data_IF_093378438154
#
_entry.id   IF_093378438154
#
_cell.length_a   1.000
_cell.length_b   1.000
_cell.length_c   1.000
_cell.angle_alpha   90.00
_cell.angle_beta   90.00
_cell.angle_gamma   90.00
#
_symmetry.space_group_name_H-M   'P 1'
#
loop_
_entity.id
_entity.type
_entity.pdbx_description
1 polymer ?
#
# COMPACT_ATOMS: atom_id res chain seq x y z
N UNK A 1 28.03 29.09 1.64
CA UNK A 1 28.93 29.02 2.52
C UNK A 1 30.09 27.58 2.17
N UNK A 2 29.72 26.57 2.13
CA UNK A 2 30.40 25.01 1.86
C UNK A 2 30.64 25.37 0.57
N UNK A 3 30.07 25.69 -0.75
CA UNK A 3 30.29 25.77 -2.14
C UNK A 3 31.78 26.44 -2.39
N UNK A 4 32.16 27.70 -1.61
CA UNK A 4 32.91 28.58 -2.12
C UNK A 4 34.27 28.06 -0.87
N UNK A 5 34.00 27.62 -0.16
CA UNK A 5 35.05 26.81 1.31
C UNK A 5 35.72 25.90 0.10
N UNK A 6 35.12 24.96 -0.47
CA UNK A 6 35.47 23.85 -1.24
C UNK A 6 36.61 24.52 -2.66
N UNK A 7 36.00 25.68 -3.17
CA UNK A 7 36.53 26.13 -4.48
C UNK A 7 37.76 27.36 -3.90
N UNK A 8 37.84 27.60 -3.03
CA UNK A 8 39.18 28.27 -1.80
C UNK A 8 40.04 27.27 -1.66
N UNK A 9 39.68 25.88 -0.92
CA UNK A 9 40.62 24.96 -1.01
C UNK A 9 41.48 24.29 -1.78
N UNK A 10 40.55 23.72 -3.00
CA UNK A 10 41.00 23.41 -4.23
C UNK A 10 42.21 24.65 -4.89
N UNK A 11 42.09 25.44 -4.75
CA UNK A 11 42.48 26.53 -5.79
C UNK A 11 43.94 27.01 -5.05
N UNK A 12 43.83 26.82 -3.24
CA UNK A 12 45.12 26.77 -2.06
C UNK A 12 46.37 25.43 -2.29
N UNK A 13 45.13 24.55 -2.58
CA UNK A 13 45.92 22.95 -2.23
C UNK A 13 46.32 22.85 -4.01
N UNK A 14 46.05 23.61 -5.03
CA UNK A 14 46.15 23.36 -6.70
C UNK A 14 47.98 24.82 -6.44
N UNK A 15 47.93 25.40 -5.95
CA UNK A 15 48.60 26.62 -5.76
C UNK A 15 49.94 26.15 -5.33
N UNK A 16 49.49 25.34 -4.08
CA UNK A 16 50.91 24.53 -3.02
C UNK A 16 50.90 23.59 -3.98
N UNK A 17 50.53 22.41 -4.39
CA UNK A 17 50.82 21.76 -5.19
C UNK A 17 51.70 22.35 -6.52
N UNK A 18 51.51 23.26 -7.15
CA UNK A 18 52.39 24.03 -8.08
C UNK A 18 53.52 24.39 -7.85
N UNK A 19 53.44 25.24 -6.67
CA UNK A 19 54.50 25.56 -5.75
C UNK A 19 55.70 24.45 -5.57
N UNK A 20 55.32 23.41 -4.87
CA UNK A 20 55.57 22.50 -4.16
C UNK A 20 56.61 21.80 -5.12
N UNK A 21 55.81 21.48 -6.50
CA UNK A 21 56.06 20.53 -7.44
C UNK A 21 57.10 20.91 -8.73
N UNK A 22 58.22 21.87 -8.04
CA UNK A 22 59.35 22.54 -8.59
C UNK A 22 60.23 21.80 -8.45
N UNK A 23 60.14 21.00 -6.80
CA UNK A 23 61.61 20.59 -6.60
C UNK A 23 61.46 19.08 -6.86
N UNK A 24 60.50 18.63 -7.53
CA UNK A 24 60.18 17.23 -7.88
C UNK A 24 60.92 17.31 -9.32
N UNK A 25 61.43 18.28 -10.43
CA UNK A 25 61.60 18.45 -11.42
C UNK A 25 63.15 17.83 -11.44
N UNK A 26 63.32 17.02 -12.20
CA UNK A 26 64.28 16.35 -12.11
C UNK A 26 65.93 17.20 -12.44
N UNK A 27 66.86 16.90 -11.75
CA UNK A 27 68.30 17.95 -11.75
C UNK A 27 68.77 18.53 -12.76
N UNK A 28 68.47 17.89 -13.48
CA UNK A 28 69.31 18.11 -15.23
C UNK A 28 68.40 19.51 -15.26
N UNK A 29 66.86 19.34 -15.51
CA UNK A 29 66.62 20.61 -15.89
C UNK A 29 66.28 22.07 -15.40
N UNK A 30 67.21 21.72 -13.60
CA UNK A 30 67.40 22.59 -12.59
C UNK A 30 68.10 23.59 -12.96
N UNK A 31 69.45 22.80 -13.84
CA UNK A 31 70.49 23.67 -14.14
C UNK A 31 70.92 24.56 -14.83
N UNK A 32 69.51 24.57 -15.73
CA UNK A 32 69.67 25.67 -17.32
C UNK A 32 68.61 26.59 -17.06
N UNK A 33 67.79 26.74 -15.66
CA UNK A 33 66.66 27.91 -15.30
C UNK A 33 67.45 29.04 -14.71
N UNK A 34 67.66 30.42 -14.74
CA UNK A 34 68.27 31.02 -14.11
C UNK A 34 67.33 31.91 -13.17
N UNK A 35 66.51 31.50 -13.23
CA UNK A 35 64.94 32.22 -11.87
C UNK A 35 64.36 31.29 -11.46
N UNK A 36 64.74 30.34 -10.21
CA UNK A 36 64.21 29.58 -9.96
C UNK A 36 62.83 30.12 -9.27
N UNK A 37 62.82 30.88 -8.58
CA UNK A 37 61.90 31.81 -8.32
C UNK A 37 60.92 32.32 -8.94
N UNK A 38 60.56 32.42 -10.29
CA UNK A 38 59.72 33.05 -11.12
C UNK A 38 58.77 31.80 -11.91
N UNK A 39 60.18 30.48 -12.00
CA UNK A 39 59.13 29.32 -12.38
C UNK A 39 58.33 28.61 -11.20
N UNK A 40 58.35 28.69 -9.65
CA UNK A 40 57.56 28.51 -9.05
C UNK A 40 56.37 29.33 -8.78
N UNK A 41 56.10 30.53 -9.00
CA UNK A 41 55.13 31.65 -9.32
C UNK A 41 54.30 31.17 -10.68
N UNK A 42 55.01 30.62 -11.58
CA UNK A 42 54.42 30.45 -12.61
C UNK A 42 53.80 29.12 -12.82
N UNK A 43 54.45 27.94 -11.92
CA UNK A 43 53.99 26.43 -11.86
C UNK A 43 52.65 26.64 -10.18
N UNK A 44 53.12 27.52 -9.90
CA UNK A 44 51.79 27.57 -8.72
C UNK A 44 50.59 28.43 -9.10
N UNK A 45 50.75 29.65 -10.34
CA UNK A 45 49.25 30.36 -10.97
C UNK A 45 49.27 29.33 -12.08
N UNK A 46 49.54 28.12 -12.36
CA UNK A 46 49.52 27.01 -13.24
C UNK A 46 48.59 26.30 -12.16
N UNK A 47 49.08 26.00 -11.14
CA UNK A 47 48.22 24.83 -10.13
C UNK A 47 47.25 25.25 -9.52
N UNK A 48 47.32 26.76 -9.39
CA UNK A 48 45.87 27.29 -9.19
C UNK A 48 44.35 27.25 -9.94
N UNK A 49 44.81 27.99 -11.02
CA UNK A 49 44.07 27.31 -12.39
C UNK A 49 43.65 26.21 -12.28
N UNK A 50 44.51 25.19 -12.18
CA UNK A 50 44.14 23.48 -12.33
C UNK A 50 43.04 23.34 -11.12
N UNK A 51 43.67 23.63 -9.88
CA UNK A 51 42.42 23.56 -8.73
C UNK A 51 41.33 24.32 -8.90
N UNK A 52 41.10 25.30 -9.64
CA UNK A 52 39.78 25.76 -9.77
C UNK A 52 39.01 25.17 -10.52
N UNK A 53 39.62 24.32 -11.66
CA UNK A 53 38.87 23.55 -12.75
C UNK A 53 38.37 22.32 -12.00
N UNK A 54 39.31 21.79 -11.41
CA UNK A 54 39.06 20.43 -10.53
C UNK A 54 37.84 20.70 -9.29
N UNK A 55 38.17 21.98 -8.76
CA UNK A 55 37.31 22.59 -7.61
C UNK A 55 36.08 22.80 -8.44
N UNK A 56 35.47 23.26 -9.55
CA UNK A 56 34.55 23.60 -10.12
C UNK A 56 33.81 22.07 -10.69
N UNK A 57 34.36 21.33 -11.11
CA UNK A 57 33.93 19.95 -11.29
C UNK A 57 33.64 19.65 -10.51
N UNK A 58 34.17 19.31 -9.37
CA UNK A 58 33.89 18.47 -8.17
C UNK A 58 32.74 19.25 -7.29
N UNK A 59 32.48 20.38 -7.80
CA UNK A 59 31.67 21.21 -7.12
C UNK A 59 30.09 20.25 -7.69
N UNK A 60 30.16 20.47 -9.42
CA UNK A 60 29.13 20.27 -10.34
C UNK A 60 28.35 18.82 -9.69
N UNK A 61 29.47 17.87 -9.95
CA UNK A 61 29.02 16.38 -9.40
C UNK A 61 28.57 16.02 -7.52
N UNK A 62 29.11 16.76 -7.09
CA UNK A 62 28.56 16.97 -5.44
C UNK A 62 26.97 17.54 -5.76
N UNK A 63 27.30 18.07 -6.43
CA UNK A 63 25.98 19.04 -6.30
C UNK A 63 24.48 18.35 -6.59
N UNK A 64 24.92 17.53 -7.72
CA UNK A 64 24.06 16.23 -8.24
C UNK A 64 23.90 15.16 -7.43
N UNK A 65 25.05 14.99 -6.96
CA UNK A 65 24.72 13.71 -6.00
C UNK A 65 24.00 14.44 -4.66
N UNK A 66 23.63 15.39 -4.58
CA UNK A 66 23.34 15.36 -2.92
C UNK A 66 21.67 16.22 -3.49
N UNK A 67 21.32 16.38 -4.92
CA UNK A 67 20.14 16.53 -4.88
C UNK A 67 19.57 15.02 -5.47
N UNK A 68 19.88 14.22 -5.65
CA UNK A 68 19.72 12.30 -5.52
C UNK A 68 19.89 11.76 -4.26
N UNK A 69 20.31 12.16 -3.48
CA UNK A 69 20.57 11.94 -1.97
C UNK A 69 19.22 12.47 -1.32
N UNK A 70 18.94 13.91 -1.61
CA UNK A 70 17.68 14.52 -1.04
C UNK A 70 16.44 13.81 -1.53
N UNK A 71 16.21 13.01 -2.63
CA UNK A 71 15.19 12.11 -2.99
C UNK A 71 14.82 10.61 -2.38
N UNK A 72 16.17 10.67 -2.29
CA UNK A 72 15.99 9.29 -2.25
C UNK A 72 15.43 8.24 -0.91
N UNK A 73 14.65 7.33 -0.58
CA UNK A 73 14.53 7.45 0.46
C UNK A 73 15.86 6.27 1.55
N UNK A 74 15.37 6.41 2.98
CA UNK A 74 16.51 6.41 3.62
C UNK A 74 17.19 4.93 3.80
N UNK A 75 16.65 3.93 3.15
CA UNK A 75 16.29 2.61 3.05
C UNK A 75 17.61 2.27 2.42
N UNK A 76 17.20 2.78 1.16
CA UNK A 76 18.27 3.10 0.13
C UNK A 76 20.01 3.68 0.25
N UNK A 77 19.66 4.71 1.06
CA UNK A 77 20.95 5.08 1.52
C UNK A 77 21.52 4.69 2.29
N UNK A 78 21.19 4.17 3.50
CA UNK A 78 21.95 2.94 3.99
C UNK A 78 22.43 1.75 3.01
N UNK A 79 21.86 1.18 2.78
CA UNK A 79 21.90 -0.32 1.78
C UNK A 79 22.94 0.31 1.24
N UNK A 80 22.95 1.59 0.13
CA UNK A 80 24.40 1.70 -0.53
C UNK A 80 25.36 1.76 0.25
N UNK A 81 25.39 2.13 0.96
CA UNK A 81 26.29 2.83 2.37
C UNK A 81 27.36 1.51 2.96
N UNK A 82 26.30 0.71 3.44
CA UNK A 82 27.07 -0.77 3.29
C UNK A 82 27.64 -1.51 2.36
N UNK A 83 26.99 -1.46 1.15
CA UNK A 83 27.39 -2.16 0.25
C UNK A 83 29.04 -1.78 -0.58
N UNK A 84 29.09 -0.18 -0.29
CA UNK A 84 30.25 0.71 -0.50
C UNK A 84 31.30 -0.13 0.65
N UNK A 85 31.12 -0.22 1.71
CA UNK A 85 31.69 -0.33 2.69
C UNK A 85 32.68 -1.84 2.66
N UNK A 86 31.72 -3.07 2.48
CA UNK A 86 31.75 -4.08 2.41
C UNK A 86 32.40 -4.55 1.11
N UNK A 87 32.25 -3.67 -0.15
CA UNK A 87 33.15 -3.51 -1.14
C UNK A 87 34.72 -3.58 -1.30
N UNK A 88 34.26 -2.31 -0.40
CA UNK A 88 35.92 -1.65 0.01
C UNK A 88 36.89 -3.08 0.90
N UNK A 89 36.12 -3.23 1.94
CA UNK A 89 36.55 -4.26 2.95
C UNK A 89 37.26 -5.62 2.34
N UNK A 90 36.39 -5.97 0.48
CA UNK A 90 36.68 -7.11 0.35
C UNK A 90 37.96 -6.96 -0.67
N UNK A 91 38.06 -5.37 -0.91
CA UNK A 91 38.95 -5.05 -2.00
C UNK A 91 40.22 -4.94 -1.20
N UNK A 92 40.67 -4.29 -0.14
CA UNK A 92 41.49 -4.64 0.79
C UNK A 92 41.82 -5.77 1.30
N UNK A 93 41.01 -7.22 1.61
CA UNK A 93 40.87 -8.27 1.95
C UNK A 93 41.96 -9.06 1.02
N UNK A 94 41.55 -8.86 -0.35
CA UNK A 94 42.06 -9.57 -1.53
C UNK A 94 43.12 -8.84 -2.34
N UNK A 95 43.41 -8.07 -1.94
CA UNK A 95 44.88 -6.50 -2.32
C UNK A 95 45.97 -7.47 -1.65
N UNK A 96 45.00 -7.50 -0.08
CA UNK A 96 46.42 -7.39 1.18
C UNK A 96 47.62 -8.69 0.52
N UNK A 97 47.12 -9.60 -0.12
CA UNK A 97 48.34 -10.85 0.09
C UNK A 97 49.27 -10.63 -1.24
N UNK A 98 48.14 -10.02 -2.31
CA UNK A 98 49.21 -9.62 -3.34
C UNK A 98 50.31 -8.45 -3.24
N UNK A 99 49.87 -7.23 -2.19
CA UNK A 99 51.25 -6.50 -2.01
C UNK A 99 52.00 -7.22 -1.24
N UNK A 100 52.23 -8.08 -0.82
CA UNK A 100 53.20 -9.14 0.19
C UNK A 100 54.26 -9.50 -0.77
N UNK A 101 53.50 -10.17 -2.61
CA UNK A 101 54.59 -10.97 -3.14
C UNK A 101 55.77 -9.33 -3.63
N UNK A 102 57.28 -9.99 -3.85
CA UNK A 102 58.04 -8.93 -4.04
C UNK A 102 58.36 -9.02 -5.37
N UNK A 103 57.99 -7.78 -5.58
CA UNK A 103 57.75 -7.68 -7.51
C UNK A 103 59.16 -6.92 -7.28
N UNK A 104 59.94 -6.96 -8.96
CA UNK A 104 60.97 -6.27 -9.29
C UNK A 104 60.71 -4.54 -9.33
N UNK A 105 61.63 -3.90 -8.95
CA UNK A 105 61.30 -2.28 -8.87
C UNK A 105 61.16 -1.79 -9.98
N UNK A 106 61.23 -2.42 -11.47
CA UNK A 106 60.34 -2.02 -12.20
C UNK A 106 59.24 -1.59 -12.72
N UNK A 107 58.42 -2.92 -11.36
CA UNK A 107 56.63 -2.77 -11.21
C UNK A 107 56.76 -1.60 -10.29
N UNK A 108 57.15 -0.97 -9.63
CA UNK A 108 56.85 0.17 -8.48
C UNK A 108 55.44 0.92 -8.03
N UNK A 109 55.05 1.25 -9.73
CA UNK A 109 53.65 2.02 -9.99
C UNK A 109 52.47 0.92 -10.32
N UNK A 110 53.05 -0.43 -10.63
CA UNK A 110 51.64 -1.41 -10.39
C UNK A 110 51.44 -1.64 -9.11
N UNK A 111 52.08 -1.60 -8.28
CA UNK A 111 51.48 -2.47 -6.72
C UNK A 111 50.13 -1.09 -6.43
N UNK A 112 50.20 0.40 -6.61
CA UNK A 112 49.59 1.40 -6.15
C UNK A 112 48.34 1.32 -7.42
N UNK A 113 48.79 1.70 -8.20
CA UNK A 113 47.66 1.64 -9.15
C UNK A 113 46.65 0.18 -9.52
N UNK A 114 46.93 -0.81 -9.19
CA UNK A 114 46.57 -1.95 -8.29
C UNK A 114 45.27 -1.59 -7.74
N UNK A 115 45.76 -1.58 -6.31
CA UNK A 115 45.47 -0.88 -4.66
C UNK A 115 44.03 -0.29 -5.58
N UNK A 116 44.30 1.05 -6.17
CA UNK A 116 43.82 1.92 -6.82
C UNK A 116 42.20 1.13 -7.55
N UNK A 117 42.93 0.85 -8.75
CA UNK A 117 42.06 0.16 -9.51
C UNK A 117 41.06 -0.85 -8.93
N UNK A 118 40.99 -1.56 -8.18
CA UNK A 118 40.61 -3.01 -6.91
C UNK A 118 39.65 -1.97 -6.06
N UNK A 119 39.68 -1.18 -5.33
CA UNK A 119 39.18 -0.49 -4.52
C UNK A 119 38.26 0.00 -5.43
N UNK A 120 37.86 0.88 -6.49
CA UNK A 120 37.52 1.80 -7.32
C UNK A 120 36.36 0.16 -8.16
N UNK A 121 36.78 -0.55 -8.22
CA UNK A 121 35.95 -1.80 -8.79
C UNK A 121 35.58 -2.50 -8.23
N UNK A 122 35.54 -2.73 -6.78
CA UNK A 122 35.20 -3.55 -5.88
C UNK A 122 33.95 -2.69 -5.13
N UNK A 123 34.17 -1.27 -4.80
CA UNK A 123 33.31 -0.24 -3.98
C UNK A 123 32.45 -0.08 -5.29
N UNK A 124 32.52 0.15 -6.33
CA UNK A 124 31.27 0.65 -7.65
C UNK A 124 30.27 -1.03 -7.23
N UNK A 125 31.34 -2.33 -7.26
CA UNK A 125 30.51 -3.63 -7.31
C UNK A 125 29.80 -3.40 -6.34
N UNK A 126 30.05 -3.13 -5.24
CA UNK A 126 29.45 -3.29 -3.78
C UNK A 126 28.31 -2.34 -3.98
N UNK A 127 28.57 -1.13 -4.23
CA UNK A 127 27.31 0.31 -4.63
C UNK A 127 26.32 -0.54 -5.71
N UNK A 128 26.79 -1.11 -6.77
CA UNK A 128 25.52 -1.34 -7.37
C UNK A 128 24.64 -2.75 -6.80
N UNK A 129 25.66 -3.87 -6.39
CA UNK A 129 25.06 -4.70 -5.56
C UNK A 129 24.18 -4.44 -4.62
N UNK A 130 24.34 -3.35 -3.79
CA UNK A 130 23.64 -3.02 -2.98
C UNK A 130 22.36 -2.14 -3.14
N UNK A 131 22.44 -1.54 -4.51
CA UNK A 131 21.38 -0.44 -4.86
C UNK A 131 20.26 -1.76 -5.68
N UNK A 132 20.86 -2.54 -5.95
CA UNK A 132 19.79 -3.48 -6.73
C UNK A 132 19.56 -4.99 -5.62
N UNK A 133 20.02 -4.98 -4.62
CA UNK A 133 20.04 -5.98 -3.48
C UNK A 133 20.20 -5.48 -1.91
N UNK A 134 19.97 -4.30 -2.15
CA UNK A 134 20.06 -3.35 -1.03
C UNK A 134 19.36 -3.72 0.55
N UNK A 135 17.75 -4.27 0.38
CA UNK A 135 16.90 -4.96 1.09
C UNK A 135 17.63 -6.13 1.80
N UNK A 136 18.25 -6.99 0.82
CA UNK A 136 18.93 -8.04 1.21
C UNK A 136 19.81 -8.07 1.73
N UNK A 137 21.25 -7.20 1.50
CA UNK A 137 21.79 -7.17 2.20
C UNK A 137 21.46 -6.52 3.79
N UNK A 138 20.87 -5.96 3.91
CA UNK A 138 20.40 -5.05 5.30
C UNK A 138 19.84 -6.78 6.02
N UNK A 139 19.20 -7.76 5.49
CA UNK A 139 18.73 -8.97 6.43
C UNK A 139 19.67 -9.42 6.59
N UNK A 140 21.18 -9.28 6.13
CA UNK A 140 22.29 -10.20 6.92
C UNK A 140 22.51 -9.52 8.45
N UNK A 141 22.07 -7.92 8.72
CA UNK A 141 22.38 -7.30 9.62
C UNK A 141 21.42 -7.43 10.62
N UNK A 142 20.25 -7.47 10.11
CA UNK A 142 19.04 -7.56 11.30
C UNK A 142 17.95 -8.68 10.93
N UNK A 143 18.44 -9.90 11.09
CA UNK A 143 17.81 -11.14 11.09
C UNK A 143 16.26 -11.29 11.69
N UNK A 144 16.46 -10.20 12.38
CA UNK A 144 14.72 -10.23 13.78
C UNK A 144 13.45 -9.81 12.85
N UNK A 145 13.43 -9.54 11.74
CA UNK A 145 12.06 -8.94 11.05
C UNK A 145 11.81 -10.42 10.29
N UNK A 146 10.69 -11.37 10.76
CA UNK A 146 10.24 -12.16 10.24
C UNK A 146 9.23 -11.93 9.37
N UNK A 147 8.24 -10.68 9.50
CA UNK A 147 7.30 -10.24 9.30
C UNK A 147 8.03 -9.70 7.78
N UNK A 148 8.67 -9.08 7.65
CA UNK A 148 9.37 -8.40 6.22
C UNK A 148 9.58 -9.29 5.49
N UNK A 149 10.04 -10.61 6.03
CA UNK A 149 10.52 -12.06 4.70
C UNK A 149 9.21 -12.47 4.07
N UNK A 150 8.35 -12.58 4.62
CA UNK A 150 6.86 -13.15 4.38
C UNK A 150 6.16 -12.07 3.50
N UNK A 151 6.23 -11.36 3.86
CA UNK A 151 5.50 -9.57 3.14
C UNK A 151 6.20 -9.43 2.01
N UNK A 152 8.14 -9.58 1.87
CA UNK A 152 8.45 -9.11 0.47
C UNK A 152 8.66 -11.09 -0.56
N UNK A 153 8.50 -11.81 0.23
CA UNK A 153 8.52 -12.85 -1.07
C UNK A 153 7.08 -13.24 -1.34
N UNK A 154 5.99 -12.63 -1.22
CA UNK A 154 4.73 -12.38 -2.07
C UNK A 154 3.77 -13.21 -1.25
N UNK A 155 4.19 -14.19 -0.23
CA UNK A 155 3.22 -14.96 0.58
C UNK A 155 2.41 -14.64 1.64
N UNK A 156 2.67 -13.38 2.37
CA UNK A 156 1.88 -12.25 2.74
C UNK A 156 1.79 -11.59 2.17
N UNK A 157 0.70 -10.46 1.77
CA UNK A 157 0.18 -9.20 1.75
C UNK A 157 0.48 -8.68 3.24
N UNK A 158 1.29 -7.29 3.06
CA UNK A 158 0.73 -6.35 4.07
C UNK A 158 -0.58 -5.85 4.48
N UNK A 159 -1.14 -6.35 5.80
CA UNK A 159 -2.31 -6.06 6.08
C UNK A 159 -2.46 -4.57 5.57
N UNK A 160 -3.58 -4.47 4.33
CA UNK A 160 -4.12 -2.77 3.95
C UNK A 160 -4.42 -2.16 5.57
N UNK A 161 -3.81 -0.68 5.67
CA UNK A 161 -4.30 -0.21 6.44
C UNK A 161 -5.69 0.04 6.14
N UNK A 162 -6.34 0.09 7.45
CA UNK A 162 -7.57 0.53 7.73
C UNK A 162 -7.90 1.94 8.47
N UNK A 163 -8.36 2.72 7.36
CA UNK A 163 -7.92 4.54 7.65
C UNK A 163 -9.80 4.62 7.93
N UNK A 164 -9.70 5.20 9.38
CA UNK A 164 -11.61 5.26 10.15
C UNK A 164 -12.03 7.02 9.79
N UNK A 165 -13.22 6.57 9.56
CA UNK A 165 -14.11 8.07 9.74
C UNK A 165 -14.77 8.09 11.18
N UNK A 166 -14.91 9.40 11.25
CA UNK A 166 -15.62 10.32 11.98
C UNK A 166 -17.28 9.10 11.90
N UNK A 167 -17.77 8.83 11.56
CA UNK A 167 -19.33 7.96 11.39
C UNK A 167 -19.10 6.61 11.61
N UNK A 168 -17.81 5.40 11.24
CA UNK A 168 -17.25 4.44 12.18
C UNK A 168 -17.32 4.53 13.28
N UNK A 169 -16.03 5.40 13.61
CA UNK A 169 -15.94 5.76 15.65
C UNK A 169 -17.06 5.73 15.75
N UNK A 170 -18.04 6.63 15.67
CA UNK A 170 -18.95 7.04 16.57
C UNK A 170 -20.18 5.72 16.85
N UNK A 171 -20.08 5.05 15.59
CA UNK A 171 -21.36 3.90 15.78
C UNK A 171 -20.25 2.90 16.47
N UNK A 172 -19.29 2.50 16.54
CA UNK A 172 -18.43 2.11 17.84
C UNK A 172 -18.43 0.68 17.46
N UNK A 173 -19.05 -0.17 16.64
CA UNK A 173 -19.17 -1.43 16.12
C UNK A 173 -17.52 -1.76 15.52
N UNK A 174 -16.73 -1.09 15.18
CA UNK A 174 -15.22 -1.11 15.17
C UNK A 174 -14.38 -1.97 16.17
N UNK A 175 -15.01 -1.61 17.17
CA UNK A 175 -14.34 -2.28 18.26
C UNK A 175 -14.65 -4.17 18.13
N UNK A 176 -15.78 -4.13 17.66
CA UNK A 176 -15.88 -6.10 17.86
C UNK A 176 -15.31 -6.26 16.76
N UNK A 177 -15.15 -5.70 15.67
CA UNK A 177 -14.21 -6.15 14.15
C UNK A 177 -13.08 -6.08 14.51
N UNK A 178 -12.35 -5.48 15.19
CA UNK A 178 -10.75 -5.59 15.70
C UNK A 178 -10.85 -6.72 16.85
N UNK A 179 -11.83 -6.89 17.65
CA UNK A 179 -11.19 -8.14 18.31
C UNK A 179 -12.02 -9.19 17.91
N UNK A 180 -12.84 -9.66 16.80
CA UNK A 180 -13.01 -10.95 16.17
C UNK A 180 -11.89 -11.40 15.44
N UNK A 181 -10.53 -10.05 14.95
CA UNK A 181 -10.08 -10.43 13.79
C UNK A 181 -10.53 -10.28 12.60
N UNK A 182 -11.63 -9.51 12.00
CA UNK A 182 -12.08 -9.47 10.85
C UNK A 182 -11.45 -8.18 10.00
N UNK A 183 -11.19 -7.46 11.30
CA UNK A 183 -10.12 -5.80 10.70
C UNK A 183 -8.82 -6.75 11.03
N UNK A 184 -7.66 -6.70 10.28
CA UNK A 184 -6.16 -7.04 9.99
C UNK A 184 -5.24 -5.56 9.81
N UNK A 185 -4.78 -5.75 10.03
CA UNK A 185 -3.42 -4.13 9.71
C UNK A 185 -3.40 -3.14 10.70
N UNK A 186 -2.75 -2.09 10.47
CA UNK A 186 -2.83 -1.57 11.12
C UNK A 186 -3.47 -0.47 10.56
N UNK A 187 -4.52 0.16 11.83
CA UNK A 187 -5.72 1.14 11.95
C UNK A 187 -5.28 2.64 11.96
N UNK A 188 -5.34 3.43 10.96
CA UNK A 188 -4.82 5.02 10.75
C UNK A 188 -6.14 5.77 11.13
N UNK A 189 -5.89 6.74 11.97
CA UNK A 189 -7.15 7.90 12.39
C UNK A 189 -6.38 9.23 11.94
N UNK A 190 -6.91 9.97 11.30
CA UNK A 190 -6.22 11.54 10.91
C UNK A 190 -6.54 12.33 12.01
N UNK A 191 -5.47 13.31 12.12
CA UNK A 191 -5.88 14.35 12.82
C UNK A 191 -7.12 15.19 13.15
N UNK A 192 -7.42 14.72 11.53
CA UNK A 192 -9.16 15.67 11.24
C UNK A 192 -10.05 15.39 11.75
N UNK A 193 -10.45 13.64 11.74
CA UNK A 193 -11.26 13.50 12.39
C UNK A 193 -11.25 13.58 14.13
N UNK A 194 -9.73 13.77 14.57
CA UNK A 194 -9.93 13.71 16.27
C UNK A 194 -10.92 15.28 16.18
N UNK A 195 -9.87 16.21 15.41
CA UNK A 195 -10.80 17.36 15.38
C UNK A 195 -12.39 17.89 15.38
N UNK A 196 -12.35 16.83 14.21
CA UNK A 196 -14.51 17.29 14.27
C UNK A 196 -15.08 16.08 15.50
N UNK A 197 -14.58 15.31 15.68
CA UNK A 197 -14.90 14.78 17.39
C UNK A 197 -14.79 15.52 18.35
N UNK A 198 -13.94 16.26 18.33
CA UNK A 198 -13.38 17.09 19.34
C UNK A 198 -15.31 18.62 19.34
N UNK A 199 -14.99 19.12 18.15
CA UNK A 199 -16.07 19.97 18.02
C UNK A 199 -17.24 19.55 17.90
N UNK A 200 -17.81 18.25 17.63
CA UNK A 200 -18.81 17.61 17.95
C UNK A 200 -19.12 17.73 19.76
N UNK A 201 -18.40 16.98 20.44
CA UNK A 201 -18.15 16.82 21.30
C UNK A 201 -18.43 18.19 22.34
N UNK A 202 -17.72 19.59 21.85
CA UNK A 202 -17.93 20.98 22.34
C UNK A 202 -19.31 21.36 22.01
N UNK A 203 -19.89 20.84 20.83
CA UNK A 203 -21.68 21.44 20.69
C UNK A 203 -22.41 21.50 21.43
N UNK A 204 -23.19 22.39 21.34
CA UNK A 204 -24.32 22.84 22.38
C UNK A 204 -25.43 21.94 22.18
N UNK A 205 -25.57 21.28 21.19
CA UNK A 205 -26.11 20.00 20.72
C UNK A 205 -26.21 19.12 22.03
N UNK A 206 -27.08 18.43 22.71
CA UNK A 206 -26.67 17.52 23.94
C UNK A 206 -26.59 15.95 22.59
N UNK A 207 -27.20 15.67 21.91
CA UNK A 207 -27.34 14.59 21.20
C UNK A 207 -25.28 14.79 20.27
N UNK A 208 -25.58 15.67 19.43
CA UNK A 208 -24.07 15.54 18.95
C UNK A 208 -22.66 15.59 20.05
N UNK A 209 -22.96 16.45 21.43
CA UNK A 209 -21.83 16.54 22.06
C UNK A 209 -22.09 14.87 23.04
N UNK A 210 -23.14 13.95 22.87
CA UNK A 210 -23.21 12.66 23.24
C UNK A 210 -22.04 11.91 22.08
N UNK A 211 -22.72 12.21 21.19
CA UNK A 211 -21.99 11.26 19.94
C UNK A 211 -20.24 11.86 19.92
N UNK A 212 -19.63 12.65 20.18
CA UNK A 212 -18.42 13.18 20.09
C UNK A 212 -17.53 12.65 21.20
N UNK A 213 -18.37 12.84 22.10
CA UNK A 213 -17.33 12.62 23.71
C UNK A 213 -17.53 10.65 23.69
N UNK A 214 -18.28 9.89 22.88
CA UNK A 214 -18.67 8.60 22.71
C UNK A 214 -17.78 8.05 21.96
N UNK A 215 -17.46 8.84 20.66
CA UNK A 215 -16.61 8.74 19.70
C UNK A 215 -14.87 8.82 20.15
N UNK A 216 -14.45 10.17 21.09
CA UNK A 216 -13.28 10.33 21.57
C UNK A 216 -12.96 9.17 23.17
N UNK A 217 -14.09 8.76 23.66
CA UNK A 217 -13.67 7.61 24.68
C UNK A 217 -12.96 6.31 24.05
N UNK A 218 -14.11 6.18 22.84
CA UNK A 218 -13.47 5.01 22.23
C UNK A 218 -12.69 4.58 21.19
N UNK A 219 -11.91 5.78 21.17
CA UNK A 219 -10.66 6.10 20.42
C UNK A 219 -9.52 5.64 21.64
N UNK A 220 -9.61 6.19 22.72
CA UNK A 220 -9.19 6.00 23.74
C UNK A 220 -8.73 4.54 24.21
N UNK A 221 -10.18 4.23 24.28
CA UNK A 221 -10.08 2.35 24.68
C UNK A 221 -8.97 1.82 24.07
N UNK A 222 -9.03 2.09 22.36
CA UNK A 222 -9.02 1.66 21.33
C UNK A 222 -7.29 1.24 21.77
N UNK A 223 -7.10 2.94 21.93
CA UNK A 223 -5.50 3.35 21.88
C UNK A 223 -4.72 2.40 23.24
N UNK A 224 -5.27 2.39 24.23
CA UNK A 224 -4.70 1.48 25.56
C UNK A 224 -4.65 0.10 25.27
N UNK A 225 -5.82 -0.31 24.20
CA UNK A 225 -5.69 -1.88 24.21
C UNK A 225 -5.07 -2.36 22.87
N UNK A 226 -5.07 -2.07 21.74
CA UNK A 226 -4.31 -1.71 21.11
C UNK A 226 -2.99 -0.79 20.63
N UNK A 227 -2.75 0.13 21.31
CA UNK A 227 -0.79 0.33 21.45
C UNK A 227 -0.74 0.89 20.03
N UNK A 228 0.81 0.77 19.18
CA UNK A 228 0.95 0.70 18.31
C UNK A 228 0.66 -0.10 16.85
N UNK A 229 -0.93 -0.13 17.33
CA UNK A 229 -1.64 -0.84 16.00
C UNK A 229 -2.59 0.74 15.50
N UNK A 230 -2.95 1.18 16.15
CA UNK A 230 -3.38 2.57 16.44
C UNK A 230 -3.09 3.57 16.23
N UNK A 231 -2.53 4.32 14.93
CA UNK A 231 -1.76 5.26 14.25
C UNK A 231 -2.69 6.50 13.96
N UNK A 232 -2.21 7.20 14.65
CA UNK A 232 -2.51 8.88 14.83
C UNK A 232 -1.85 9.31 13.36
N UNK A 233 -2.41 9.98 12.58
CA UNK A 233 -1.55 10.78 11.28
C UNK A 233 -2.18 11.90 11.53
N UNK A 234 -1.12 12.98 11.24
CA UNK A 234 -0.90 14.15 11.88
C UNK A 234 -0.50 15.44 10.08
N UNK A 235 -0.42 13.99 9.11
CA UNK A 235 -0.26 14.72 7.96
C UNK A 235 -1.42 16.18 7.50
N UNK A 236 -1.05 16.89 6.85
CA UNK A 236 -1.82 17.57 6.38
C UNK A 236 -2.23 17.72 4.68
N UNK A 237 -3.45 17.21 4.72
CA UNK A 237 -3.75 17.31 3.52
C UNK A 237 -4.53 18.50 2.77
N UNK A 238 -4.74 19.29 1.61
CA UNK A 238 -5.64 19.90 1.36
C UNK A 238 -6.61 19.44 1.03
N UNK A 239 -7.97 19.97 1.08
CA UNK A 239 -9.36 19.90 1.14
C UNK A 239 -10.11 20.78 2.24
N UNK A 240 -11.50 20.70 1.67
CA UNK A 240 -12.44 22.12 2.02
C UNK A 240 -13.14 21.14 3.43
N UNK A 241 -13.12 19.79 2.86
CA UNK A 241 -13.99 18.91 4.03
C UNK A 241 -13.35 17.79 4.80
N UNK A 242 -13.31 17.13 5.94
CA UNK A 242 -12.76 16.16 6.57
C UNK A 242 -12.76 14.88 5.40
N UNK A 243 -13.71 14.89 4.35
CA UNK A 243 -13.83 13.29 4.02
C UNK A 243 -12.51 13.55 2.64
N UNK A 244 -12.82 15.00 2.08
CA UNK A 244 -11.47 15.31 0.92
C UNK A 244 -10.41 14.53 1.91
N UNK A 245 -9.92 14.95 2.73
CA UNK A 245 -8.68 14.57 3.15
C UNK A 245 -8.53 13.02 3.63
N UNK A 246 -9.59 12.58 4.06
CA UNK A 246 -9.74 10.98 4.49
C UNK A 246 -9.48 9.91 3.06
N UNK A 247 -10.15 11.00 1.30
CA UNK A 247 -9.74 10.65 0.36
C UNK A 247 -8.50 10.48 0.03
N UNK A 248 -8.00 11.84 0.02
CA UNK A 248 -6.17 11.59 -0.38
C UNK A 248 -5.35 11.21 0.75
N UNK A 249 -5.43 10.67 2.05
CA UNK A 249 -4.85 9.74 2.86
C UNK A 249 -5.59 8.34 2.52
N UNK A 250 -6.53 8.21 2.24
CA UNK A 250 -6.68 6.84 1.82
C UNK A 250 -5.44 6.04 0.30
N UNK A 251 -5.53 7.08 -0.80
CA UNK A 251 -4.88 7.33 -1.88
C UNK A 251 -3.39 6.83 -1.60
N UNK A 252 -2.62 7.80 -0.77
CA UNK A 252 -1.55 7.93 -0.37
C UNK A 252 -1.26 6.69 0.36
N UNK A 253 -2.00 5.80 1.45
CA UNK A 253 -1.59 5.19 2.27
C UNK A 253 -1.84 3.64 1.31
N UNK A 254 -2.50 3.90 -0.14
CA UNK A 254 -2.97 2.63 -0.31
C UNK A 254 -3.75 1.40 0.32
N UNK A 255 -4.41 2.26 1.66
CA UNK A 255 -5.08 1.79 2.60
C UNK A 255 -6.76 1.42 2.35
N UNK A 256 -7.52 0.93 2.69
CA UNK A 256 -9.02 0.89 3.30
C UNK A 256 -9.78 1.72 3.59
N UNK A 257 -10.39 2.59 3.69
CA UNK A 257 -11.39 3.56 4.04
C UNK A 257 -12.57 2.96 4.30
N UNK A 258 -12.39 3.30 5.93
CA UNK A 258 -13.90 2.72 6.98
C UNK A 258 -14.85 3.78 6.83
N UNK A 259 -15.85 3.44 6.20
CA UNK A 259 -16.59 4.40 6.56
C UNK A 259 -18.56 3.89 6.75
N UNK A 260 -19.08 4.28 7.51
CA UNK A 260 -20.53 4.78 7.90
C UNK A 260 -21.32 5.23 6.61
N UNK A 261 -20.98 6.45 6.48
CA UNK A 261 -21.48 7.17 4.87
C UNK A 261 -21.03 6.26 3.96
N UNK A 262 -23.13 6.56 3.18
CA UNK A 262 -22.79 6.11 1.76
C UNK A 262 -22.41 7.02 1.07
N UNK A 263 -22.50 8.44 0.80
CA UNK A 263 -21.96 9.16 0.19
C UNK A 263 -20.37 9.03 -0.29
N UNK A 264 -19.72 9.17 0.96
CA UNK A 264 -18.44 9.30 1.04
C UNK A 264 -18.04 7.59 0.26
N UNK A 265 -18.51 6.52 0.84
CA UNK A 265 -18.00 5.30 0.02
C UNK A 265 -18.49 5.44 -1.32
N UNK A 266 -18.97 5.91 -1.80
CA UNK A 266 -19.32 5.76 -3.11
C UNK A 266 -18.80 7.00 -3.68
N UNK A 267 -18.19 7.93 -3.48
CA UNK A 267 -17.25 8.94 -4.11
C UNK A 267 -15.74 8.23 -4.42
N UNK A 268 -15.78 7.33 -2.90
CA UNK A 268 -14.42 6.50 -2.86
C UNK A 268 -14.07 5.47 -3.94
N UNK A 269 -15.44 4.45 -4.12
CA UNK A 269 -15.30 3.58 -4.97
C UNK A 269 -15.13 4.15 -6.44
N UNK A 270 -15.57 5.91 -6.86
CA UNK A 270 -15.61 6.42 -8.09
C UNK A 270 -14.53 7.25 -8.36
N UNK A 271 -13.43 7.14 -7.14
CA UNK A 271 -11.80 7.56 -7.14
C UNK A 271 -11.27 6.11 -7.43
N UNK A 272 -11.74 5.12 -7.46
CA UNK A 272 -11.36 3.33 -7.59
C UNK A 272 -10.18 3.29 -6.44
N UNK A 273 -10.80 4.18 -5.07
CA UNK A 273 -10.21 3.43 -3.59
C UNK A 273 -11.04 2.52 -3.63
N UNK A 274 -10.02 1.54 -2.30
CA UNK A 274 -10.52 0.49 -1.43
C UNK A 274 -11.64 1.17 -0.47
N UNK A 275 -13.08 0.87 -0.25
CA UNK A 275 -13.45 1.41 0.63
C UNK A 275 -14.32 0.29 1.20
N UNK A 276 -14.56 0.27 2.44
CA UNK A 276 -15.28 -0.58 3.15
C UNK A 276 -16.40 -0.12 4.12
N UNK A 277 -17.43 -0.18 3.42
CA UNK A 277 -18.86 0.74 4.26
C UNK A 277 -19.10 -0.63 5.33
N UNK A 278 -18.98 -0.41 6.62
CA UNK A 278 -19.69 -0.81 7.38
C UNK A 278 -21.25 -1.03 7.75
N UNK A 279 -22.09 -0.76 7.06
CA UNK A 279 -23.58 -0.87 6.86
C UNK A 279 -23.87 -2.11 6.16
N UNK A 280 -22.92 -1.84 4.95
CA UNK A 280 -23.27 -2.78 3.70
C UNK A 280 -22.46 -4.15 4.47
N UNK A 281 -21.33 -4.44 4.95
CA UNK A 281 -20.67 -5.32 5.94
C UNK A 281 -21.95 -5.92 6.87
N UNK A 282 -22.30 -5.18 7.29
CA UNK A 282 -24.00 -5.75 8.65
C UNK A 282 -24.65 -6.28 8.06
N UNK A 283 -25.55 -6.04 6.94
CA UNK A 283 -26.12 -6.32 5.50
C UNK A 283 -26.04 -7.42 5.27
N UNK A 284 -24.39 -7.54 4.90
CA UNK A 284 -23.93 -9.05 4.32
C UNK A 284 -23.83 -10.30 5.19
N UNK A 285 -23.81 -9.77 6.83
CA UNK A 285 -23.26 -10.83 7.90
C UNK A 285 -24.68 -11.14 8.58
N UNK A 286 -26.12 -10.65 7.87
CA UNK A 286 -27.25 -10.96 8.42
C UNK A 286 -27.41 -12.44 7.93
N UNK A 287 -27.82 -13.49 9.11
CA UNK A 287 -28.33 -14.52 8.67
C UNK A 287 -29.02 -14.98 7.61
N UNK A 288 -29.38 -15.55 6.59
CA UNK A 288 -29.89 -16.04 5.61
C UNK A 288 -31.41 -16.93 6.59
N UNK A 289 -32.39 -16.41 5.58
CA UNK A 289 -33.71 -17.05 6.51
C UNK A 289 -33.76 -18.36 5.60
N UNK A 290 -33.83 -19.61 6.18
CA UNK A 290 -33.82 -20.79 6.07
C UNK A 290 -35.02 -21.90 6.13
N UNK A 291 -35.56 -22.73 4.94
CA UNK A 291 -36.73 -23.53 5.37
C UNK A 291 -36.74 -24.05 7.17
N UNK A 292 -37.54 -24.02 7.70
CA UNK A 292 -37.76 -24.36 8.52
C UNK A 292 -37.38 -23.45 9.91
N UNK A 293 -36.76 -22.27 9.91
CA UNK A 293 -36.99 -21.47 10.90
C UNK A 293 -38.13 -20.82 11.37
N UNK A 294 -38.25 -20.83 12.68
CA UNK A 294 -39.11 -19.96 13.17
C UNK A 294 -39.16 -18.44 12.84
N UNK A 295 -39.85 -17.23 12.19
CA UNK A 295 -40.04 -16.51 12.72
C UNK A 295 -41.40 -15.58 13.53
N UNK A 296 -41.38 -14.50 13.82
CA UNK A 296 -42.65 -13.81 13.98
C UNK A 296 -42.29 -12.23 13.00
N UNK A 297 -43.70 -12.80 12.74
CA UNK A 297 -43.91 -11.35 11.47
C UNK A 297 -44.97 -11.38 12.04
N UNK A 298 -45.12 -10.03 11.49
CA UNK A 298 -46.35 -8.94 11.88
C UNK A 298 -47.29 -8.75 10.03
N UNK A 299 -48.30 -9.20 10.55
CA UNK A 299 -49.20 -9.28 9.13
C UNK A 299 -49.67 -7.78 8.86
N UNK A 300 -49.21 -6.96 7.95
CA UNK A 300 -49.46 -5.35 7.47
C UNK A 300 -50.49 -5.24 6.42
N UNK A 301 -50.90 -6.44 6.09
CA UNK A 301 -51.87 -6.33 4.78
C UNK A 301 -52.03 -7.99 4.65
N UNK A 302 -53.39 -8.47 4.03
CA UNK A 302 -54.09 -9.64 3.19
C UNK A 302 -53.19 -9.88 1.93
N UNK A 303 -52.90 -10.90 1.47
CA UNK A 303 -51.66 -11.80 0.70
C UNK A 303 -52.63 -11.42 -0.60
N UNK A 304 -51.91 -12.47 -1.95
CA UNK A 304 -52.74 -12.15 -3.28
C UNK A 304 -53.64 -13.09 -3.18
N UNK A 305 -53.41 -14.46 -2.40
CA UNK A 305 -54.32 -15.63 -2.18
C UNK A 305 -55.50 -15.49 -1.07
N UNK A 306 -56.43 -15.94 -0.95
CA UNK A 306 -57.28 -15.83 0.04
C UNK A 306 -56.76 -16.46 1.16
N UNK A 307 -56.39 -17.50 1.43
CA UNK A 307 -55.57 -17.65 3.18
C UNK A 307 -54.69 -16.78 3.26
N UNK A 308 -53.49 -15.78 2.62
CA UNK A 308 -51.99 -15.86 2.57
C UNK A 308 -52.32 -14.08 3.33
N UNK A 309 -51.44 -14.17 4.17
CA UNK A 309 -51.24 -12.62 4.75
C UNK A 309 -49.57 -12.35 4.20
N UNK A 310 -49.65 -10.90 3.86
CA UNK A 310 -48.51 -10.20 4.02
C UNK A 310 -47.59 -9.62 5.23
N UNK A 311 -46.36 -9.65 5.37
CA UNK A 311 -46.02 -8.88 6.61
C UNK A 311 -44.07 -8.73 6.05
N UNK A 312 -43.68 -7.77 6.37
CA UNK A 312 -42.27 -7.55 6.51
C UNK A 312 -41.14 -8.05 7.23
N UNK A 313 -39.79 -8.36 7.11
CA UNK A 313 -38.90 -8.25 7.93
C UNK A 313 -38.31 -6.80 8.28
N UNK A 314 -37.38 -7.22 9.07
CA UNK A 314 -37.23 -5.40 9.48
C UNK A 314 -35.88 -5.11 8.29
N UNK A 315 -35.75 -5.93 7.54
CA UNK A 315 -34.60 -5.25 6.57
C UNK A 315 -35.60 -5.44 5.29
N UNK A 316 -36.90 -5.21 5.30
CA UNK A 316 -37.43 -5.19 3.93
C UNK A 316 -38.02 -6.10 3.42
N UNK A 317 -37.57 -7.42 3.23
CA UNK A 317 -37.77 -9.09 3.16
C UNK A 317 -39.45 -8.94 2.77
N UNK A 318 -39.81 -9.45 1.60
CA UNK A 318 -41.54 -9.40 1.83
C UNK A 318 -41.84 -11.05 2.46
N UNK A 319 -42.55 -11.55 3.32
CA UNK A 319 -42.72 -12.77 3.68
C UNK A 319 -44.39 -13.09 4.00
N UNK A 320 -44.76 -14.01 2.71
CA UNK A 320 -45.96 -14.41 2.59
C UNK A 320 -46.08 -15.69 3.33
N UNK A 321 -47.29 -15.43 4.66
CA UNK A 321 -47.72 -16.42 5.28
C UNK A 321 -48.81 -16.56 4.96
N UNK A 322 -49.20 -18.13 5.14
CA UNK A 322 -49.88 -19.21 4.70
C UNK A 322 -50.72 -19.15 5.78
N UNK A 323 -52.38 -19.11 5.85
CA UNK A 323 -53.14 -18.97 7.17
C UNK A 323 -53.00 -17.39 7.69
N UNK A 324 -52.27 -16.58 6.71
CA UNK A 324 -52.41 -15.35 7.42
C UNK A 324 -53.58 -14.35 7.48
N UNK A 325 -54.41 -14.34 6.80
CA UNK A 325 -55.70 -13.68 5.78
C UNK A 325 -56.35 -13.44 7.13
N UNK A 326 -56.54 -11.82 7.17
CA UNK A 326 -57.86 -11.43 8.22
C UNK A 326 -57.09 -11.06 9.38
N UNK A 327 -55.73 -11.60 9.59
CA UNK A 327 -54.88 -11.03 10.81
C UNK A 327 -54.14 -9.76 11.18
N UNK A 328 -54.59 -8.98 9.90
CA UNK A 328 -53.72 -7.50 9.93
C UNK A 328 -53.87 -6.95 11.00
N UNK A 329 -52.44 -6.46 10.94
CA UNK A 329 -51.84 -5.79 12.19
C UNK A 329 -51.77 -6.72 13.36
N UNK A 330 -51.67 -7.91 13.48
CA UNK A 330 -51.23 -8.87 14.60
C UNK A 330 -49.52 -9.63 14.59
N UNK A 331 -49.04 -10.01 15.20
CA UNK A 331 -47.65 -10.65 15.15
C UNK A 331 -47.90 -12.29 15.10
N UNK A 332 -47.84 -13.14 14.15
CA UNK A 332 -47.80 -14.48 14.25
C UNK A 332 -46.51 -15.11 13.99
N UNK A 333 -46.50 -16.50 15.01
CA UNK A 333 -45.09 -17.34 15.10
C UNK A 333 -46.04 -17.93 13.52
N UNK A 334 -44.76 -18.06 12.71
CA UNK A 334 -44.54 -18.89 11.76
C UNK A 334 -43.22 -19.58 10.92
N UNK A 335 -43.32 -20.99 10.47
CA UNK A 335 -42.35 -20.81 10.15
C UNK A 335 -42.69 -21.34 8.35
N UNK A 336 -40.66 -20.77 8.34
CA UNK A 336 -40.64 -20.70 7.10
C UNK A 336 -40.52 -22.09 6.03
N UNK A 337 -41.35 -21.75 4.97
CA UNK A 337 -41.49 -22.67 4.02
C UNK A 337 -40.53 -22.90 2.86
N UNK A 338 -39.99 -21.79 2.01
CA UNK A 338 -39.13 -21.35 1.42
C UNK A 338 -39.07 -20.23 1.31
N UNK A 339 -38.11 -19.64 0.15
CA UNK A 339 -37.28 -18.37 -0.56
C UNK A 339 -37.63 -18.81 -1.97
N UNK A 340 -38.38 -17.33 -2.63
CA UNK A 340 -38.06 -17.69 -4.27
C UNK A 340 -37.25 -15.79 -4.17
N UNK A 341 -36.44 -15.54 -5.06
CA UNK A 341 -35.46 -14.62 -5.69
C UNK A 341 -36.44 -14.38 -6.90
N UNK A 342 -36.91 -12.95 -6.74
CA UNK A 342 -37.86 -12.15 -8.16
C UNK A 342 -36.92 -10.84 -8.48
N UNK A 343 -37.09 -10.06 -9.43
CA UNK A 343 -36.33 -9.27 -9.65
C UNK A 343 -36.51 -8.26 -9.18
N UNK A 344 -37.73 -8.31 -8.04
CA UNK A 344 -38.01 -6.92 -7.56
C UNK A 344 -37.29 -7.21 -6.00
N UNK A 345 -36.61 -8.48 -5.79
CA UNK A 345 -35.78 -8.59 -4.52
C UNK A 345 -36.57 -10.19 -4.10
N UNK A 346 -35.73 -10.27 -2.81
CA UNK A 346 -35.64 -11.79 -2.01
C UNK A 346 -37.56 -11.89 -1.23
N UNK A 347 -38.60 -12.89 -1.89
CA UNK A 347 -39.66 -13.47 -1.48
C UNK A 347 -39.28 -14.11 -0.60
N UNK A 348 -39.83 -14.66 0.94
CA UNK A 348 -39.59 -15.50 1.58
C UNK A 348 -41.32 -15.92 2.08
N UNK A 349 -41.55 -17.24 1.89
CA UNK A 349 -42.72 -18.39 2.46
C UNK A 349 -42.81 -18.61 3.44
N UNK A 350 -43.56 -18.70 4.33
CA UNK A 350 -43.86 -18.84 5.58
C UNK A 350 -45.43 -19.35 5.49
N UNK A 351 -45.60 -20.46 6.75
CA UNK A 351 -46.83 -20.74 7.17
C UNK A 351 -47.15 -20.64 8.58
N UNK A 352 -48.03 -20.30 9.11
CA UNK A 352 -48.88 -20.00 10.65
C UNK A 352 -48.51 -21.65 10.84
N UNK A 353 -47.84 -22.20 12.58
CA UNK A 353 -48.05 -22.45 12.96
C UNK A 353 -49.35 -23.12 13.63
N UNK A 354 -49.11 -24.74 13.43
CA UNK A 354 -51.15 -25.34 13.59
C UNK A 354 -51.81 -24.96 12.37
N UNK A 355 -51.42 -24.16 10.88
CA UNK A 355 -52.08 -24.57 9.96
C UNK A 355 -52.02 -25.49 8.75
N UNK A 356 -53.48 -26.15 8.61
CA UNK A 356 -53.63 -27.82 8.00
C UNK A 356 -54.21 -27.07 6.87
N UNK A 357 -53.66 -25.98 6.01
CA UNK A 357 -54.93 -25.76 4.48
C UNK A 357 -54.07 -26.63 3.55
N UNK A 358 -54.87 -27.14 3.11
CA UNK A 358 -54.79 -28.41 1.69
C UNK A 358 -53.04 -27.77 1.03
N UNK A 359 -52.44 -29.28 0.44
CA UNK A 359 -51.45 -28.73 -0.30
C UNK A 359 -52.25 -28.09 -1.57
N UNK A 360 -51.26 -26.77 -1.66
CA UNK A 360 -51.08 -25.64 -2.68
C UNK A 360 -49.65 -26.67 -3.30
N UNK A 361 -49.68 -27.63 -4.43
CA UNK A 361 -48.44 -27.95 -5.16
C UNK A 361 -47.95 -26.63 -6.14
N UNK A 362 -46.48 -25.94 -4.85
CA UNK A 362 -45.95 -25.15 -5.55
C UNK A 362 -45.39 -25.52 -6.97
N UNK A 363 -44.87 -24.33 -7.92
CA UNK A 363 -44.64 -24.65 -9.57
C UNK A 363 -43.94 -26.16 -9.39
N UNK A 364 -43.64 -26.96 -10.14
CA UNK A 364 -42.88 -27.95 -10.00
C UNK A 364 -41.61 -27.43 -11.59
N UNK A 365 -40.49 -27.70 -11.56
CA UNK A 365 -39.72 -27.42 -12.38
C UNK A 365 -40.11 -28.02 -13.70
N UNK A 366 -39.95 -27.53 -14.54
CA UNK A 366 -40.28 -28.24 -15.91
C UNK A 366 -39.73 -29.36 -16.14
N UNK A 367 -40.20 -30.67 -15.98
CA UNK A 367 -39.41 -31.65 -16.39
C UNK A 367 -39.46 -32.26 -17.88
N UNK A 368 -38.00 -31.90 -18.48
CA UNK A 368 -37.63 -32.32 -19.84
C UNK A 368 -38.39 -33.62 -20.44
N UNK A 369 -38.73 -33.10 -21.61
CA UNK A 369 -39.67 -34.05 -22.40
C UNK A 369 -38.50 -34.97 -22.82
N UNK A 370 -38.56 -36.31 -22.40
CA UNK A 370 -37.73 -37.75 -22.87
C UNK A 370 -38.53 -38.07 -24.20
N UNK A 371 -38.55 -38.38 -25.26
CA UNK A 371 -39.00 -39.13 -26.21
C UNK A 371 -37.63 -39.46 -27.01
N UNK A 372 -37.22 -40.82 -26.77
CA UNK A 372 -36.98 -41.81 -27.35
C UNK A 372 -37.13 -42.44 -28.81
N UNK A 373 -35.05 -42.56 -29.31
CA UNK A 373 -35.35 -43.32 -30.46
C UNK A 373 -33.68 -43.53 -30.91
N UNK A 374 -33.07 -44.39 -30.75
CA UNK A 374 -32.22 -45.08 -31.28
C UNK A 374 -31.76 -44.40 -32.72
N UNK A 375 -30.43 -44.51 -32.86
CA UNK A 375 -29.75 -45.66 -33.73
C UNK A 375 -28.18 -45.33 -33.40
N UNK A 376 -27.58 -45.98 -33.88
CA UNK A 376 -25.68 -46.51 -34.02
C UNK A 376 -25.34 -45.23 -35.13
N UNK A 377 -24.50 -45.39 -35.05
CA UNK A 377 -23.18 -44.88 -35.90
C UNK A 377 -21.75 -44.39 -36.03
N UNK A 378 -20.84 -44.38 -35.68
CA UNK A 378 -19.77 -44.27 -36.71
C UNK A 378 -19.05 -42.72 -37.47
N UNK A 379 -18.28 -42.14 -36.59
CA UNK A 379 -17.07 -42.63 -37.10
C UNK A 379 -17.06 -40.99 -38.33
N UNK A 380 -15.74 -40.25 -38.20
CA UNK A 380 -15.06 -39.28 -39.35
C UNK A 380 -15.68 -37.93 -39.77
N UNK A 381 -14.97 -37.11 -39.73
CA UNK A 381 -13.52 -36.77 -39.73
C UNK A 381 -13.63 -35.33 -40.78
N UNK A 382 -12.38 -34.58 -40.33
CA UNK A 382 -11.38 -33.74 -41.24
C UNK A 382 -11.81 -32.45 -42.30
N UNK A 383 -11.56 -31.28 -41.80
CA UNK A 383 -11.08 -30.00 -42.81
C UNK A 383 -12.70 -29.80 -42.86
N UNK A 384 -12.52 -28.09 -43.00
CA UNK A 384 -11.59 -27.15 -43.10
C UNK A 384 -12.03 -25.66 -43.58
N UNK A 385 -11.08 -24.57 -42.81
CA UNK A 385 -10.54 -23.78 -43.59
C UNK A 385 -11.64 -22.43 -44.01
N UNK A 386 -10.93 -20.80 -43.89
CA UNK A 386 -10.62 -19.91 -44.38
C UNK A 386 -12.36 -19.82 -44.40
N UNK A 387 -12.59 -18.28 -43.91
CA UNK A 387 -11.83 -17.06 -44.29
C UNK A 387 -12.97 -16.14 -44.98
N UNK A 388 -13.30 -14.76 -44.40
CA UNK A 388 -13.26 -13.52 -44.87
C UNK A 388 -13.65 -12.62 -43.73
N UNK A 389 -12.33 -11.78 -43.46
CA UNK A 389 -12.70 -10.25 -43.73
C UNK A 389 -13.84 -9.63 -44.40
N UNK A 390 -14.22 -8.50 -43.14
CA UNK A 390 -14.61 -7.51 -43.20
C UNK A 390 -14.18 -6.29 -43.16
N UNK A 391 -14.02 -5.11 -44.00
CA UNK A 391 -12.99 -4.20 -43.26
C UNK A 391 -14.10 -2.97 -42.57
N UNK A 392 -13.29 -1.80 -41.24
CA UNK A 392 -13.59 -0.70 -41.24
C UNK A 392 -14.73 0.39 -42.00
N UNK A 393 -15.62 0.78 -41.19
CA UNK A 393 -15.64 1.97 -41.71
C UNK A 393 -16.61 3.38 -40.41
N UNK A 394 -15.70 3.92 -40.20
CA UNK A 394 -15.84 5.10 -39.15
C UNK A 394 -16.95 6.05 -39.53
N UNK A 395 -17.78 6.31 -38.90
CA UNK A 395 -18.51 7.90 -38.41
C UNK A 395 -18.71 8.16 -37.27
#
# INVERSE_FOLDING_TARGET
>A
MVDTLILVLFVVSGAAAGWLGVDLLPEQQLIRIQNLEQLSWILGGGGALAGLLAGVVFQRLRRRLMEQVRTMPTDLLVSRAVGLILGLLVANLLISPILFLSLPWELVLVKPLAAIAANVFFGVSGYNLAEVHGRTLLRLFNPNSTEALLVADGVLMPASAKILDTSVIIDGRIRGLLESGLLEGQVIVAQSVIDELQTLADSSNTEKRGKGRRGLKLLSNLRERYGRRLVVNTTRYEGNGVDDKLLKLTADTGGTLLTADYNLAKVGEVQELKVMNLSELVIALRPEVQPGDELSIKVVRDGKESHQGVGYLEDGTMVVVDGGHGLSGERLQVTVTGALQTPTGRMVFAKRDGWEGKESSGPTPPKGSGSNARNRGKASGKRGGKGDQDPANPR
#
